data_IF_843375148712
#
_entry.id   IF_843375148712
#
_cell.length_a   1.000
_cell.length_b   1.000
_cell.length_c   1.000
_cell.angle_alpha   90.00
_cell.angle_beta   90.00
_cell.angle_gamma   90.00
#
_symmetry.space_group_name_H-M   'P 1'
#
loop_
_entity.id
_entity.type
_entity.pdbx_description
1 polymer ?
#
# COMPACT_ATOMS: atom_id res chain seq x y z
N UNK A 1 5.51 15.73 2.11
CA UNK A 1 5.97 14.38 2.26
C UNK A 1 7.37 14.59 2.38
N UNK A 2 8.09 13.51 3.74
CA UNK A 2 9.79 13.39 3.31
C UNK A 2 10.28 12.44 2.86
N UNK A 3 10.86 13.04 1.66
CA UNK A 3 11.54 11.91 0.53
C UNK A 3 12.83 11.16 1.26
N UNK A 4 13.36 12.03 2.17
CA UNK A 4 14.23 10.42 2.99
C UNK A 4 13.70 9.19 3.43
N UNK A 5 12.25 9.84 4.06
CA UNK A 5 11.46 8.45 4.49
C UNK A 5 11.37 7.51 3.76
N UNK A 6 10.86 8.30 2.38
CA UNK A 6 10.66 7.24 1.86
C UNK A 6 11.73 6.85 0.79
N UNK A 7 12.98 7.42 0.65
CA UNK A 7 14.67 6.35 0.41
C UNK A 7 14.31 5.14 1.53
N UNK A 8 14.45 5.89 2.37
CA UNK A 8 14.37 4.70 3.74
C UNK A 8 13.71 3.32 3.63
N UNK A 9 11.76 3.57 3.27
CA UNK A 9 11.00 2.84 3.39
C UNK A 9 10.81 1.80 2.14
N UNK A 10 11.47 2.64 1.08
CA UNK A 10 11.13 2.02 -0.44
C UNK A 10 11.52 0.30 -0.55
N UNK A 11 12.36 -0.10 0.23
CA UNK A 11 12.74 -1.91 0.37
C UNK A 11 11.74 -2.08 1.13
N UNK A 12 10.81 -1.85 2.16
CA UNK A 12 9.76 -2.42 3.37
C UNK A 12 8.87 -2.48 2.00
N UNK A 13 8.24 -1.22 1.31
CA UNK A 13 7.11 -1.06 0.22
C UNK A 13 7.57 -2.39 -0.83
N UNK A 14 8.69 -2.55 -1.46
CA UNK A 14 8.86 -3.71 -2.69
C UNK A 14 8.75 -5.49 -1.77
N UNK A 15 8.72 -5.14 -0.35
CA UNK A 15 8.23 -6.35 0.41
C UNK A 15 6.80 -6.49 0.66
N UNK A 16 6.64 -5.78 1.24
CA UNK A 16 4.87 -5.57 1.22
C UNK A 16 4.27 -5.76 -0.25
N UNK A 17 4.52 -5.34 -1.15
CA UNK A 17 4.06 -5.68 -2.37
C UNK A 17 4.19 -7.03 -2.27
N UNK A 18 5.40 -7.54 -2.58
CA UNK A 18 5.38 -8.91 -2.93
C UNK A 18 4.59 -9.53 -1.77
N UNK A 19 4.27 -10.03 -0.89
CA UNK A 19 3.07 -10.41 0.11
C UNK A 19 2.01 -10.23 -0.42
N UNK A 20 1.55 -8.92 -0.60
CA UNK A 20 -0.12 -8.25 -0.85
C UNK A 20 -0.34 -9.55 -2.04
N UNK A 21 0.54 -9.47 -3.09
CA UNK A 21 0.49 -10.38 -4.79
C UNK A 21 0.27 -11.31 -4.40
N UNK A 22 1.46 -12.21 -3.30
CA UNK A 22 1.16 -13.57 -2.90
C UNK A 22 -0.55 -13.97 -2.12
N UNK A 23 -0.92 -12.89 -1.34
CA UNK A 23 -2.08 -12.74 -0.31
C UNK A 23 -3.48 -12.65 -1.43
N UNK A 24 -3.47 -11.82 -2.42
CA UNK A 24 -4.37 -11.14 -3.03
C UNK A 24 -4.02 -12.94 -4.57
N UNK A 25 -3.29 -12.81 -4.47
CA UNK A 25 -3.66 -14.37 -5.87
C UNK A 25 -3.88 -15.66 -5.43
N UNK A 26 -3.78 -15.99 -4.06
CA UNK A 26 -3.84 -17.05 -2.87
C UNK A 26 -5.47 -16.73 -2.03
N UNK A 27 -6.00 -15.56 -2.91
CA UNK A 27 -6.82 -15.77 -1.85
C UNK A 27 -8.33 -16.40 -1.71
N UNK A 28 -9.00 -16.68 -0.76
CA UNK A 28 -9.80 -17.60 -0.14
C UNK A 28 -10.58 -17.35 0.79
N UNK A 29 -11.12 -15.92 0.75
CA UNK A 29 -11.44 -15.38 1.83
C UNK A 29 -11.34 -15.71 3.70
N UNK A 30 -11.97 -15.15 4.37
CA UNK A 30 -12.23 -15.01 5.74
C UNK A 30 -12.45 -17.11 6.10
N UNK A 31 -11.90 -17.50 7.30
CA UNK A 31 -12.30 -18.73 7.73
C UNK A 31 -13.56 -18.49 8.09
N UNK A 32 -14.31 -19.63 8.56
CA UNK A 32 -15.65 -19.21 8.84
C UNK A 32 -16.01 -19.54 10.42
N UNK A 33 -14.82 -20.29 11.28
CA UNK A 33 -14.50 -19.97 12.31
C UNK A 33 -14.87 -18.55 12.88
N UNK A 34 -13.38 -17.83 11.89
CA UNK A 34 -13.88 -16.34 12.31
C UNK A 34 -14.94 -15.48 12.03
N UNK A 35 -15.30 -16.01 11.13
CA UNK A 35 -17.33 -15.31 10.94
C UNK A 35 -18.10 -15.27 11.88
N UNK A 36 -17.89 -16.54 12.48
CA UNK A 36 -18.83 -17.24 13.82
C UNK A 36 -18.35 -16.11 14.92
N UNK A 37 -17.39 -16.45 15.36
CA UNK A 37 -16.66 -15.45 15.91
C UNK A 37 -16.95 -13.65 16.21
N UNK A 38 -17.08 -13.07 14.85
CA UNK A 38 -17.47 -12.13 14.59
C UNK A 38 -18.98 -12.09 14.50
N UNK A 39 -19.89 -12.85 13.95
CA UNK A 39 -20.92 -12.97 14.78
C UNK A 39 -21.59 -12.89 16.35
N UNK A 40 -21.13 -13.36 16.87
CA UNK A 40 -20.85 -13.58 18.18
C UNK A 40 -20.63 -11.97 18.92
N UNK A 41 -19.51 -11.15 18.44
CA UNK A 41 -19.58 -10.10 19.19
C UNK A 41 -19.66 -8.93 18.75
N UNK A 42 -21.11 -8.92 17.14
CA UNK A 42 -21.92 -8.39 16.98
C UNK A 42 -22.63 -7.54 18.05
N UNK A 43 -22.91 -6.41 17.99
CA UNK A 43 -24.12 -6.06 19.19
C UNK A 43 -25.35 -6.58 18.17
N UNK A 44 -26.46 -7.14 18.70
CA UNK A 44 -27.59 -7.49 18.16
C UNK A 44 -28.48 -5.61 17.66
N UNK A 45 -28.72 -6.16 16.38
CA UNK A 45 -29.46 -4.58 15.83
C UNK A 45 -30.66 -5.41 16.29
N UNK A 46 -31.33 -4.46 17.12
CA UNK A 46 -32.89 -5.25 18.04
C UNK A 46 -34.14 -5.20 17.10
N UNK A 47 -34.73 -6.02 16.99
CA UNK A 47 -36.08 -5.93 17.17
C UNK A 47 -36.07 -7.25 18.09
N UNK A 48 -37.21 -7.49 18.59
CA UNK A 48 -37.97 -7.98 19.84
C UNK A 48 -38.73 -9.06 19.19
N UNK A 49 -38.01 -10.12 18.80
CA UNK A 49 -38.76 -11.55 17.96
C UNK A 49 -40.00 -11.95 18.67
N UNK A 50 -41.22 -11.24 17.80
CA UNK A 50 -42.58 -12.00 18.04
C UNK A 50 -42.73 -13.60 17.62
N UNK A 51 -42.19 -14.37 18.51
CA UNK A 51 -42.77 -15.88 17.82
C UNK A 51 -44.31 -16.28 17.47
N UNK A 52 -44.44 -16.14 16.64
CA UNK A 52 -45.62 -16.34 16.05
C UNK A 52 -45.20 -18.00 14.53
N UNK A 53 -45.70 -19.32 14.77
CA UNK A 53 -45.44 -20.06 13.95
C UNK A 53 -43.67 -20.99 13.82
N UNK A 54 -43.81 -22.03 13.82
CA UNK A 54 -42.36 -22.90 13.70
C UNK A 54 -41.48 -22.47 12.42
N UNK A 55 -40.86 -21.54 13.18
CA UNK A 55 -39.87 -20.54 12.23
C UNK A 55 -38.87 -21.53 12.04
N UNK A 56 -38.48 -21.73 10.83
CA UNK A 56 -37.12 -22.21 10.05
C UNK A 56 -35.69 -21.30 10.75
N UNK A 57 -35.39 -21.35 11.78
CA UNK A 57 -34.67 -20.48 12.66
C UNK A 57 -33.17 -21.12 12.00
N UNK A 58 -33.21 -21.83 11.64
CA UNK A 58 -32.09 -22.43 10.90
C UNK A 58 -31.65 -21.72 9.76
N UNK A 59 -32.53 -22.30 8.98
CA UNK A 59 -32.68 -21.56 7.19
C UNK A 59 -32.34 -20.12 7.77
N UNK A 60 -32.98 -19.28 8.26
CA UNK A 60 -32.51 -18.03 8.43
C UNK A 60 -31.13 -17.73 8.93
N UNK A 61 -30.45 -17.98 10.00
CA UNK A 61 -29.44 -18.31 10.72
C UNK A 61 -28.48 -18.52 9.32
N UNK A 62 -28.76 -19.49 8.76
CA UNK A 62 -27.61 -20.27 7.37
C UNK A 62 -27.36 -19.08 6.55
N UNK A 63 -28.53 -17.90 6.57
CA UNK A 63 -28.71 -16.97 5.47
C UNK A 63 -27.81 -15.90 5.72
N UNK A 64 -28.07 -15.23 6.95
CA UNK A 64 -27.27 -14.34 7.62
C UNK A 64 -26.13 -14.51 7.65
N UNK A 65 -25.38 -16.03 8.34
CA UNK A 65 -24.30 -16.33 8.03
C UNK A 65 -23.38 -16.45 7.20
N UNK A 66 -24.63 -16.70 5.95
CA UNK A 66 -23.51 -16.59 4.26
C UNK A 66 -23.70 -15.57 4.33
N UNK A 67 -24.60 -14.39 4.16
CA UNK A 67 -24.37 -13.09 4.02
C UNK A 67 -22.76 -12.20 4.77
N UNK A 68 -22.87 -12.67 5.88
CA UNK A 68 -21.90 -12.09 6.40
C UNK A 68 -20.40 -12.30 6.30
N UNK A 69 -20.15 -13.76 5.81
CA UNK A 69 -19.09 -14.35 5.25
C UNK A 69 -18.75 -13.44 3.94
N UNK A 70 -19.52 -13.34 2.86
CA UNK A 70 -20.01 -13.16 1.87
C UNK A 70 -19.22 -11.27 1.79
N UNK A 71 -20.06 -10.69 3.08
CA UNK A 71 -19.54 -9.27 2.96
C UNK A 71 -18.16 -9.63 3.98
N UNK A 72 -18.01 -10.26 4.55
CA UNK A 72 -16.28 -10.18 5.14
C UNK A 72 -15.54 -10.29 4.07
N UNK A 73 -15.52 -10.93 3.43
CA UNK A 73 -14.59 -11.91 2.06
C UNK A 73 -14.63 -10.52 1.67
N UNK A 74 -15.46 -9.55 0.81
CA UNK A 74 -15.53 -8.65 0.25
C UNK A 74 -15.00 -7.22 0.79
N UNK A 75 -14.92 -7.46 2.19
CA UNK A 75 -14.49 -6.24 2.72
C UNK A 75 -12.94 -6.47 2.91
N UNK A 76 -12.60 -7.39 2.76
CA UNK A 76 -11.36 -7.70 3.50
C UNK A 76 -10.42 -7.58 2.01
N UNK A 77 -10.79 -8.37 1.14
CA UNK A 77 -10.59 -8.54 -0.12
C UNK A 77 -10.01 -6.78 -1.32
N UNK A 78 -11.06 -6.03 -0.47
CA UNK A 78 -11.16 -4.59 -0.92
C UNK A 78 -9.94 -4.10 0.17
N UNK A 79 -9.79 -4.31 1.27
CA UNK A 79 -8.83 -3.51 1.89
C UNK A 79 -7.47 -3.86 1.31
N UNK A 80 -7.18 -5.30 1.27
CA UNK A 80 -5.82 -5.89 0.61
C UNK A 80 -5.42 -5.27 -0.73
N UNK A 81 -6.27 -5.46 -1.84
CA UNK A 81 -6.45 -4.69 -3.05
C UNK A 81 -6.12 -2.84 -3.00
N UNK A 82 -6.80 -2.23 -2.02
CA UNK A 82 -6.58 -1.02 -1.59
C UNK A 82 -4.99 -0.44 -0.99
N UNK A 83 -4.60 -1.23 -0.04
CA UNK A 83 -3.04 -1.00 0.61
C UNK A 83 -2.11 -1.53 -0.82
N UNK A 84 -2.37 -2.45 -1.90
CA UNK A 84 -1.38 -2.96 -3.03
C UNK A 84 -1.55 -2.03 -3.80
N UNK A 85 -2.89 -1.53 -3.97
CA UNK A 85 -2.94 -0.20 -4.88
C UNK A 85 -2.14 1.11 -4.49
N UNK A 86 -1.96 1.60 -3.41
CA UNK A 86 -1.58 2.66 -2.54
C UNK A 86 -0.24 2.24 -2.49
N UNK A 87 0.16 1.61 -2.16
CA UNK A 87 1.99 1.03 -2.20
C UNK A 87 2.32 0.73 -3.72
N UNK A 88 1.58 0.45 -4.72
CA UNK A 88 2.43 0.29 -6.02
C UNK A 88 2.28 1.51 -6.96
N UNK A 89 1.29 2.69 -6.81
CA UNK A 89 1.17 3.79 -7.20
C UNK A 89 2.06 5.16 -6.61
N UNK A 90 2.28 5.10 -5.80
CA UNK A 90 3.31 5.29 -4.63
C UNK A 90 4.95 4.93 -5.15
N UNK A 91 5.29 3.58 -5.31
CA UNK A 91 6.50 3.10 -5.87
C UNK A 91 6.76 3.31 -6.81
N UNK A 92 5.64 3.60 -7.93
CA UNK A 92 5.73 3.76 -9.68
C UNK A 92 5.74 5.32 -9.94
N UNK A 93 5.62 5.75 -9.04
CA UNK A 93 5.37 7.66 -9.11
C UNK A 93 6.66 7.65 -8.47
N UNK A 94 7.60 7.20 -7.36
CA UNK A 94 8.91 7.27 -7.15
C UNK A 94 9.92 6.99 -8.51
N UNK A 95 9.81 6.18 -8.99
CA UNK A 95 10.59 5.38 -10.17
C UNK A 95 10.47 6.72 -10.83
N UNK A 96 9.23 6.79 -11.26
CA UNK A 96 9.28 8.04 -12.43
C UNK A 96 9.48 9.62 -12.13
N UNK A 97 9.50 9.76 -10.91
CA UNK A 97 9.91 10.92 -10.52
C UNK A 97 11.50 11.01 -10.25
N UNK A 98 12.24 9.97 -10.07
CA UNK A 98 13.82 9.75 -10.15
C UNK A 98 14.46 10.16 -11.16
N UNK A 99 13.40 9.17 -12.58
CA UNK A 99 14.00 9.73 -14.38
C UNK A 99 13.68 10.99 -14.67
N UNK A 100 12.73 11.62 -13.76
CA UNK A 100 12.53 13.10 -13.71
C UNK A 100 13.69 14.15 -13.57
N UNK A 101 14.86 13.78 -12.40
CA UNK A 101 15.67 14.61 -12.07
C UNK A 101 16.74 14.96 -12.81
N UNK A 102 17.67 16.29 -12.95
CA UNK A 102 18.33 16.54 -13.59
C UNK A 102 19.85 15.91 -13.65
N UNK A 103 20.19 16.07 -14.93
CA UNK A 103 21.86 16.10 -15.30
C UNK A 103 22.26 14.31 -14.68
N UNK A 104 23.23 13.63 -14.45
CA UNK A 104 23.27 12.37 -14.05
C UNK A 104 22.13 12.06 -12.83
N UNK A 105 21.64 12.89 -12.22
CA UNK A 105 21.13 12.27 -10.68
C UNK A 105 20.26 10.75 -11.36
N UNK A 106 19.59 10.86 -12.05
CA UNK A 106 18.17 9.61 -12.41
C UNK A 106 19.10 8.38 -12.37
N UNK A 107 20.06 8.13 -12.72
CA UNK A 107 20.82 7.13 -12.94
C UNK A 107 21.79 6.82 -11.35
N UNK A 108 22.23 7.53 -11.15
CA UNK A 108 22.91 6.97 -9.81
C UNK A 108 21.47 7.03 -8.49
N UNK A 109 21.02 7.76 -8.52
CA UNK A 109 19.45 7.83 -7.49
C UNK A 109 18.55 6.19 -7.80
N UNK A 110 18.49 5.98 -9.13
CA UNK A 110 17.93 5.13 -9.48
C UNK A 110 18.50 3.48 -9.11
N UNK A 111 20.37 3.15 -9.00
CA UNK A 111 21.39 2.47 -8.86
C UNK A 111 20.88 2.50 -6.95
N UNK A 112 21.04 3.67 -6.67
CA UNK A 112 21.02 4.16 -5.28
C UNK A 112 19.47 3.28 -4.22
N UNK A 113 18.58 3.40 -5.23
CA UNK A 113 17.70 3.44 -3.93
C UNK A 113 15.98 2.01 -4.84
N UNK A 114 16.68 1.77 -6.12
CA UNK A 114 15.79 1.00 -6.84
C UNK A 114 17.15 -0.55 -6.93
N UNK A 115 17.92 -0.21 -7.49
CA UNK A 115 18.82 -1.28 -7.05
C UNK A 115 19.97 -1.71 -6.20
N UNK A 116 19.72 -0.70 -4.83
CA UNK A 116 19.89 -0.83 -3.55
C UNK A 116 21.58 -1.13 -3.81
N UNK A 117 22.55 -0.41 -4.45
CA UNK A 117 23.70 -0.35 -4.81
C UNK A 117 24.42 0.23 -3.68
N UNK A 118 24.93 -0.32 -2.92
CA UNK A 118 25.83 0.72 -1.58
C UNK A 118 26.66 1.36 -2.07
N UNK A 119 27.63 2.75 -1.41
CA UNK A 119 27.92 3.49 -1.98
C UNK A 119 29.09 3.37 -2.60
N UNK A 120 30.14 2.08 -2.17
CA UNK A 120 31.18 1.87 -2.45
C UNK A 120 30.84 1.42 -4.44
N UNK A 121 29.92 0.49 -4.64
CA UNK A 121 29.25 0.10 -5.24
C UNK A 121 29.68 1.32 -6.30
N UNK A 122 28.39 2.44 -6.09
CA UNK A 122 28.14 3.36 -6.45
C UNK A 122 29.35 4.72 -7.19
N UNK A 123 30.64 4.66 -6.11
CA UNK A 123 31.33 5.50 -6.17
C UNK A 123 32.75 4.91 -7.54
N UNK A 124 32.44 2.89 -7.44
CA UNK A 124 33.57 2.55 -8.64
C UNK A 124 32.61 2.94 -10.23
N UNK A 125 30.86 2.51 -10.18
CA UNK A 125 30.70 2.83 -11.10
C UNK A 125 30.50 3.78 -11.75
N UNK A 126 30.73 5.09 -11.03
CA UNK A 126 30.74 6.20 -11.47
C UNK A 126 31.41 7.19 -11.59
N UNK A 127 32.76 6.38 -10.99
CA UNK A 127 34.07 6.99 -10.93
C UNK A 127 34.31 8.61 -9.80
N UNK A 128 32.99 8.35 -8.68
CA UNK A 128 32.89 9.80 -8.17
C UNK A 128 33.49 9.17 -6.53
N UNK A 129 33.40 10.62 -5.90
CA UNK A 129 34.01 10.91 -4.37
C UNK A 129 33.12 10.09 -3.64
N UNK A 130 33.07 9.11 -2.30
CA UNK A 130 31.98 9.22 -0.98
C UNK A 130 31.30 10.44 -0.80
N UNK A 131 32.22 11.57 -0.56
CA UNK A 131 31.45 13.21 -0.21
C UNK A 131 30.39 13.54 -1.68
N UNK A 132 30.99 13.21 -2.90
CA UNK A 132 30.73 13.27 -3.96
C UNK A 132 28.81 12.48 -4.20
N UNK A 133 28.88 11.39 -3.60
CA UNK A 133 27.83 10.23 -3.47
C UNK A 133 26.71 11.20 -2.70
N UNK A 134 27.39 11.79 -1.28
CA UNK A 134 25.66 11.84 -0.39
C UNK A 134 25.37 13.90 -1.23
N UNK A 135 26.23 14.32 -2.07
CA UNK A 135 26.10 15.36 -2.85
C UNK A 135 24.95 15.20 -3.48
N UNK A 136 25.11 13.94 -4.68
CA UNK A 136 23.54 13.80 -5.41
C UNK A 136 22.71 13.01 -4.42
N UNK A 137 23.08 12.42 -3.74
CA UNK A 137 21.85 11.92 -2.59
C UNK A 137 20.64 13.45 -2.40
N UNK A 138 21.66 14.59 -1.62
CA UNK A 138 21.08 15.67 -1.21
C UNK A 138 20.37 16.21 -2.42
N UNK A 139 21.18 16.65 -3.74
CA UNK A 139 20.60 17.26 -4.62
C UNK A 139 19.30 16.66 -5.15
N UNK A 140 19.27 15.65 -5.44
CA UNK A 140 17.85 14.70 -5.57
C UNK A 140 16.99 14.55 -4.41
N UNK A 141 17.02 15.01 -3.11
CA UNK A 141 16.38 14.87 -1.96
C UNK A 141 15.42 16.42 -2.29
N UNK A 142 16.17 17.48 -2.39
CA UNK A 142 15.59 18.25 -3.28
C UNK A 142 14.87 18.68 -3.78
N UNK A 143 15.16 17.92 -4.88
CA UNK A 143 14.71 18.16 -6.49
C UNK A 143 13.05 16.90 -6.10
N UNK A 144 13.22 15.80 -5.55
CA UNK A 144 12.25 15.19 -5.42
C UNK A 144 11.12 15.68 -4.84
N UNK A 145 11.83 16.49 -3.39
CA UNK A 145 10.65 17.21 -2.84
C UNK A 145 9.72 17.82 -3.22
N UNK A 146 9.93 19.03 -4.38
CA UNK A 146 10.01 19.71 -5.69
C UNK A 146 8.39 19.15 -6.01
N UNK A 147 9.08 18.39 -6.68
CA UNK A 147 7.83 16.76 -7.70
C UNK A 147 6.81 16.78 -6.57
N UNK A 148 7.21 16.63 -5.72
CA UNK A 148 6.04 15.93 -4.97
C UNK A 148 5.10 16.43 -3.80
N UNK A 149 5.77 18.12 -3.95
CA UNK A 149 4.78 19.34 -3.01
C UNK A 149 3.99 19.36 -4.48
N UNK A 150 4.58 19.29 -5.88
CA UNK A 150 3.45 19.76 -7.08
C UNK A 150 3.04 18.60 -7.26
N UNK A 151 2.73 17.53 -7.06
CA UNK A 151 1.94 16.82 -7.11
C UNK A 151 0.89 16.99 -5.66
N UNK A 152 1.20 17.23 -4.94
CA UNK A 152 0.24 17.55 -3.54
C UNK A 152 -0.51 18.66 -4.48
N UNK A 153 -0.36 20.02 -4.29
CA UNK A 153 -0.71 20.83 -5.10
C UNK A 153 -1.69 20.93 -6.21
N UNK A 154 -1.41 20.00 -6.84
CA UNK A 154 -2.70 19.61 -8.28
C UNK A 154 -3.75 18.45 -7.64
N UNK A 155 -3.36 17.46 -6.64
CA UNK A 155 -4.51 17.20 -5.97
C UNK A 155 -5.39 17.72 -4.90
N UNK A 156 -4.67 18.92 -4.14
CA UNK A 156 -5.80 19.43 -3.38
C UNK A 156 -6.60 20.31 -4.28
N UNK A 157 -6.12 20.78 -5.59
CA UNK A 157 -6.09 21.66 -6.39
C UNK A 157 -7.93 20.85 -7.41
N UNK A 158 -7.53 20.00 -7.38
CA UNK A 158 -8.79 18.87 -7.67
C UNK A 158 -9.79 18.90 -7.08
N UNK A 159 -9.15 18.30 -6.10
CA UNK A 159 -10.30 18.11 -4.35
C UNK A 159 -11.02 19.15 -4.08
N UNK A 160 -10.51 20.31 -3.94
CA UNK A 160 -10.96 21.78 -3.95
C UNK A 160 -11.79 22.27 -4.61
N UNK A 161 -11.75 21.97 -5.81
CA UNK A 161 -13.10 22.21 -7.38
C UNK A 161 -14.16 21.88 -7.06
#
# INVERSE_FOLDING_TARGET
MDVERIFKEYREWKRNLILLEFELGRFQGIRYEDVIESMCFSKPQGERVQTSGTSDKTGMTAMVYRQVKERLDDEWFDFLLGRYKQIKEEMDFLEYAIRQLSGRLPEIIWDMIIEQASWQELMIKYNVSHAMVGKYRKKAVEELNRIYELRGQQTDSYLLS
#
